data_IF_436516547209
#
_entry.id   IF_436516547209
#
_cell.length_a   1.000
_cell.length_b   1.000
_cell.length_c   1.000
_cell.angle_alpha   90.00
_cell.angle_beta   90.00
_cell.angle_gamma   90.00
#
_symmetry.space_group_name_H-M   'P 1'
#
loop_
_entity.id
_entity.type
_entity.pdbx_description
1 polymer ?
#
# COMPACT_ATOMS: atom_id res chain seq x y z
N UNK A 1 -24.80 23.81 8.04
CA UNK A 1 -25.92 22.93 8.65
C UNK A 1 -25.81 21.46 7.51
N UNK A 2 -25.30 20.22 7.82
CA UNK A 2 -25.44 18.75 7.52
C UNK A 2 -25.89 18.20 7.70
N UNK A 3 -27.16 18.19 7.05
CA UNK A 3 -28.21 16.70 7.37
C UNK A 3 -27.25 15.82 6.78
N UNK A 4 -26.96 14.86 7.76
CA UNK A 4 -26.89 13.66 7.15
C UNK A 4 -27.53 13.11 7.07
N UNK A 5 -28.04 12.44 5.59
CA UNK A 5 -28.58 12.06 4.99
C UNK A 5 -28.71 10.63 5.33
N UNK A 6 -30.01 10.11 6.29
CA UNK A 6 -29.36 8.77 6.22
C UNK A 6 -30.13 7.92 4.67
N UNK A 7 -29.31 7.50 4.31
CA UNK A 7 -29.82 6.55 3.22
C UNK A 7 -30.53 4.82 3.43
N UNK A 8 -31.86 5.47 3.18
CA UNK A 8 -32.45 4.53 2.98
C UNK A 8 -32.14 3.41 2.18
N UNK A 9 -31.26 2.05 3.15
CA UNK A 9 -30.99 1.32 2.86
C UNK A 9 -32.10 0.12 3.67
N UNK A 10 -33.30 -0.31 3.28
CA UNK A 10 -34.08 -1.82 3.44
C UNK A 10 -33.98 -1.91 5.02
N UNK A 11 -35.37 -1.15 5.51
CA UNK A 11 -35.18 -1.23 7.17
C UNK A 11 -35.91 -2.15 7.33
N UNK A 12 -36.06 -3.45 6.80
CA UNK A 12 -37.25 -4.53 7.24
C UNK A 12 -36.57 -5.49 8.13
N UNK A 13 -34.89 -5.70 7.92
CA UNK A 13 -34.48 -6.53 8.79
C UNK A 13 -33.44 -6.31 10.20
N UNK A 14 -33.62 -4.73 10.35
CA UNK A 14 -33.11 -4.44 11.36
C UNK A 14 -34.10 -3.82 12.33
N UNK A 15 -35.05 -4.32 12.35
CA UNK A 15 -36.10 -3.90 13.50
C UNK A 15 -36.32 -5.02 14.43
N UNK A 16 -35.66 -6.04 14.89
CA UNK A 16 -35.57 -7.36 15.63
C UNK A 16 -34.68 -6.83 16.62
N UNK A 17 -33.55 -5.81 16.04
CA UNK A 17 -32.54 -5.40 16.97
C UNK A 17 -32.80 -4.36 17.63
N UNK A 18 -33.92 -3.63 17.34
CA UNK A 18 -34.23 -2.40 18.35
C UNK A 18 -34.14 -2.50 20.06
N UNK A 19 -33.23 -1.48 20.39
CA UNK A 19 -33.01 -0.63 21.18
C UNK A 19 -33.04 -1.69 22.17
N UNK A 20 -31.73 -2.84 22.73
CA UNK A 20 -30.60 -2.87 23.28
C UNK A 20 -29.65 -1.97 23.13
N UNK A 21 -29.86 -0.56 23.95
CA UNK A 21 -28.44 0.04 23.93
C UNK A 21 -27.37 -1.02 24.79
N UNK A 22 -26.28 -1.94 24.54
CA UNK A 22 -25.83 -2.50 25.33
C UNK A 22 -24.92 -1.71 26.01
N UNK A 23 -24.86 -0.50 26.44
CA UNK A 23 -24.01 0.13 27.80
C UNK A 23 -23.30 -1.57 28.49
N UNK A 24 -22.03 -1.27 28.55
CA UNK A 24 -21.56 -2.19 28.78
C UNK A 24 -21.42 -1.53 30.55
N UNK A 25 -21.71 -1.86 31.80
CA UNK A 25 -22.27 -1.54 32.50
C UNK A 25 -20.98 -0.79 33.46
N UNK A 26 -19.85 -0.56 32.99
CA UNK A 26 -19.35 0.64 33.48
C UNK A 26 -19.28 2.20 33.30
N UNK A 27 -19.85 2.73 34.01
CA UNK A 27 -19.73 4.61 33.91
C UNK A 27 -18.65 4.66 32.87
N UNK A 28 -19.22 4.96 31.12
CA UNK A 28 -18.19 5.52 30.30
C UNK A 28 -17.28 6.69 30.78
N UNK A 29 -16.36 6.62 30.73
CA UNK A 29 -15.65 8.05 31.53
C UNK A 29 -16.45 9.27 30.31
N UNK A 30 -17.06 10.40 31.14
CA UNK A 30 -17.67 11.70 30.88
C UNK A 30 -16.36 11.84 28.95
N UNK A 31 -15.49 11.45 29.74
CA UNK A 31 -14.43 11.89 28.43
C UNK A 31 -15.06 11.52 27.19
N UNK A 32 -15.26 9.95 27.28
CA UNK A 32 -15.45 9.35 25.48
C UNK A 32 -16.82 10.14 25.50
N UNK A 33 -17.57 9.90 26.25
CA UNK A 33 -19.41 10.81 25.94
C UNK A 33 -19.16 12.01 25.42
N UNK A 34 -18.31 12.76 26.17
CA UNK A 34 -17.93 14.47 25.35
C UNK A 34 -17.59 14.34 23.71
N UNK A 35 -16.61 13.26 23.64
CA UNK A 35 -15.67 13.13 22.26
C UNK A 35 -17.20 13.00 21.24
N UNK A 36 -17.59 11.93 21.69
CA UNK A 36 -18.71 11.05 20.81
C UNK A 36 -19.93 12.47 20.59
N UNK A 37 -20.12 13.36 21.35
CA UNK A 37 -20.90 14.15 21.42
C UNK A 37 -20.52 15.37 20.57
N UNK A 38 -19.74 15.52 20.75
CA UNK A 38 -18.95 16.68 20.04
C UNK A 38 -18.54 16.24 18.10
N UNK A 39 -18.21 14.91 18.37
CA UNK A 39 -18.27 14.30 16.65
C UNK A 39 -19.67 13.86 16.15
N UNK A 40 -20.60 14.54 16.67
CA UNK A 40 -22.13 13.70 16.33
C UNK A 40 -22.17 12.04 16.10
N UNK A 41 -21.16 11.05 17.13
CA UNK A 41 -21.62 9.74 17.00
C UNK A 41 -22.41 9.21 18.03
N UNK A 42 -23.05 8.11 17.18
CA UNK A 42 -23.58 7.29 18.16
C UNK A 42 -23.31 5.81 18.02
N UNK A 43 -22.40 5.64 18.01
CA UNK A 43 -21.98 4.12 17.83
C UNK A 43 -22.65 2.92 18.84
N UNK A 44 -22.55 1.75 17.85
CA UNK A 44 -23.28 0.24 18.37
C UNK A 44 -22.90 -0.06 19.68
N UNK A 45 -21.66 -0.31 19.94
CA UNK A 45 -20.56 -0.39 21.49
C UNK A 45 -20.08 0.13 21.72
N UNK A 46 -19.25 0.21 23.03
CA UNK A 46 -18.69 0.99 23.71
C UNK A 46 -18.00 0.41 24.66
N UNK A 47 -16.55 -0.15 23.95
CA UNK A 47 -16.00 -0.74 25.70
C UNK A 47 -14.58 -0.02 26.49
N UNK A 48 -14.84 0.41 27.11
CA UNK A 48 -13.70 1.11 28.42
C UNK A 48 -12.91 0.29 28.67
N UNK A 49 -12.02 0.66 29.64
CA UNK A 49 -11.53 -0.04 30.81
C UNK A 49 -10.82 -1.78 29.98
N UNK A 50 -10.73 -1.75 28.93
CA UNK A 50 -9.87 -2.81 28.00
C UNK A 50 -9.10 -3.59 28.14
N UNK A 51 -8.35 -3.00 29.37
CA UNK A 51 -6.92 -3.95 30.07
C UNK A 51 -7.31 -4.62 31.22
N UNK A 52 -9.16 -5.13 31.45
CA UNK A 52 -9.78 -5.78 32.40
C UNK A 52 -10.27 -7.11 31.18
N UNK A 53 -9.76 -8.62 32.02
CA UNK A 53 -9.91 -9.66 31.13
C UNK A 53 -11.84 -9.77 30.95
N UNK A 54 -12.59 -9.08 31.85
CA UNK A 54 -14.06 -9.49 32.02
C UNK A 54 -14.21 -8.59 31.01
N UNK A 55 -14.13 -7.44 30.47
CA UNK A 55 -14.31 -6.42 29.39
C UNK A 55 -13.83 -7.10 27.98
N UNK A 56 -12.53 -8.43 27.79
CA UNK A 56 -12.24 -8.74 26.52
C UNK A 56 -12.64 -9.72 26.44
N UNK A 57 -13.65 -10.09 27.09
CA UNK A 57 -14.45 -11.45 27.08
C UNK A 57 -15.90 -11.15 26.60
N UNK A 58 -16.63 -10.03 26.99
CA UNK A 58 -17.83 -9.72 26.42
C UNK A 58 -17.31 -8.84 25.05
N UNK A 59 -16.41 -8.55 24.86
CA UNK A 59 -16.01 -7.83 23.30
C UNK A 59 -16.07 -9.52 22.47
N UNK A 60 -15.46 -10.32 22.74
CA UNK A 60 -15.22 -11.48 22.19
C UNK A 60 -16.88 -12.46 21.76
N UNK A 61 -17.53 -12.02 22.61
CA UNK A 61 -18.76 -12.62 23.23
C UNK A 61 -19.53 -11.36 22.00
N UNK A 62 -19.92 -10.82 22.17
CA UNK A 62 -21.01 -9.46 22.09
C UNK A 62 -20.12 -9.62 20.67
N UNK A 63 -19.33 -9.39 19.59
CA UNK A 63 -18.57 -8.66 18.56
C UNK A 63 -18.72 -10.28 17.80
N UNK A 64 -18.81 -11.45 17.96
CA UNK A 64 -18.55 -12.68 17.44
C UNK A 64 -19.83 -12.47 16.31
N UNK A 65 -19.15 -13.24 15.09
CA UNK A 65 -19.80 -12.92 13.43
C UNK A 65 -20.16 -11.72 13.04
N UNK A 66 -20.32 -10.81 14.10
CA UNK A 66 -20.22 -9.27 13.50
C UNK A 66 -19.15 -9.12 12.34
N UNK A 67 -19.72 -7.79 11.94
CA UNK A 67 -18.73 -7.09 11.26
C UNK A 67 -19.16 -6.08 11.09
N UNK A 68 -18.01 -4.73 10.75
CA UNK A 68 -18.48 -3.27 10.80
C UNK A 68 -17.26 -2.10 10.53
N UNK A 69 -17.28 -1.11 11.07
CA UNK A 69 -16.34 0.15 11.42
C UNK A 69 -16.14 0.01 12.87
N UNK A 70 -15.01 -0.18 13.44
CA UNK A 70 -14.60 0.52 14.61
C UNK A 70 -13.53 1.37 14.72
N UNK A 71 -13.59 2.09 15.80
CA UNK A 71 -12.23 3.20 16.25
C UNK A 71 -12.08 2.93 17.17
N UNK A 72 -10.67 3.03 17.72
CA UNK A 72 -9.33 3.12 18.67
C UNK A 72 -9.26 4.53 19.31
N UNK A 73 -9.73 4.68 20.19
CA UNK A 73 -9.65 6.17 21.22
C UNK A 73 -8.54 6.36 22.11
N UNK A 74 -7.94 7.18 21.74
CA UNK A 74 -6.82 7.39 23.31
C UNK A 74 -7.86 8.38 24.28
N UNK A 75 -7.90 8.38 25.48
CA UNK A 75 -8.48 9.24 26.23
C UNK A 75 -8.07 10.28 26.55
N UNK A 76 -6.73 10.31 26.43
CA UNK A 76 -5.72 11.11 26.75
C UNK A 76 -5.51 12.40 26.07
N UNK A 77 -4.90 11.81 24.78
CA UNK A 77 -5.45 12.94 23.61
C UNK A 77 -6.41 12.67 22.78
N UNK A 78 -7.37 12.22 22.96
CA UNK A 78 -8.54 12.57 21.77
C UNK A 78 -8.51 12.33 20.35
N UNK A 79 -6.93 11.77 20.39
CA UNK A 79 -6.66 11.06 19.03
C UNK A 79 -7.10 9.63 18.98
N UNK A 80 -7.52 9.47 17.86
CA UNK A 80 -8.05 7.99 17.26
C UNK A 80 -7.74 7.24 15.94
N UNK A 81 -7.91 6.16 15.95
CA UNK A 81 -8.18 5.33 14.95
C UNK A 81 -9.14 4.92 14.62
N UNK A 82 -9.56 4.56 13.17
CA UNK A 82 -10.58 4.12 12.52
C UNK A 82 -9.97 3.10 11.50
N UNK A 83 -11.18 1.88 11.67
CA UNK A 83 -10.43 0.63 10.31
C UNK A 83 -11.96 -0.56 10.38
N UNK A 84 -11.82 -1.22 9.32
CA UNK A 84 -13.06 -1.87 9.15
C UNK A 84 -12.67 -3.63 9.48
N UNK A 85 -13.43 -4.16 9.95
CA UNK A 85 -13.35 -5.32 9.89
C UNK A 85 -14.55 -6.12 9.23
N UNK A 86 -14.46 -7.37 8.88
CA UNK A 86 -15.15 -8.23 7.96
C UNK A 86 -16.11 -9.71 9.06
N UNK A 87 -16.74 -10.09 8.65
CA UNK A 87 -17.57 -11.21 9.26
C UNK A 87 -16.63 -11.99 10.55
N UNK A 88 -17.34 -11.95 11.59
CA UNK A 88 -16.42 -12.43 12.63
C UNK A 88 -15.04 -11.83 12.95
N UNK A 89 -14.44 -10.89 12.79
CA UNK A 89 -13.45 -10.22 12.85
C UNK A 89 -12.96 -8.89 13.42
N UNK A 90 -14.00 -8.98 14.06
CA UNK A 90 -14.17 -7.24 15.17
C UNK A 90 -12.98 -7.77 16.33
N UNK A 91 -13.62 -9.25 17.01
CA UNK A 91 -12.58 -9.60 17.92
C UNK A 91 -10.96 -9.80 17.70
N UNK A 92 -10.70 -10.30 16.38
CA UNK A 92 -9.45 -10.29 16.17
C UNK A 92 -8.55 -8.68 15.69
N UNK A 93 -9.41 -8.07 15.42
CA UNK A 93 -8.95 -6.52 15.17
C UNK A 93 -8.77 -5.82 16.24
N UNK A 94 -9.41 -5.98 17.63
CA UNK A 94 -9.32 -5.25 18.94
C UNK A 94 -7.98 -6.31 19.14
N UNK A 95 -7.77 -7.50 19.25
CA UNK A 95 -6.72 -8.22 19.71
C UNK A 95 -5.20 -8.40 18.75
N UNK A 96 -5.54 -8.10 17.80
CA UNK A 96 -4.08 -7.31 16.84
C UNK A 96 -4.13 -5.76 17.22
N UNK A 97 -4.71 -4.80 17.42
CA UNK A 97 -4.75 -3.57 17.40
C UNK A 97 -3.81 -3.21 19.04
N UNK A 98 -4.87 -4.11 20.22
CA UNK A 98 -4.72 -3.31 21.58
C UNK A 98 -3.99 -4.65 22.44
N UNK A 99 -4.09 -6.19 21.90
CA UNK A 99 -3.14 -6.35 22.67
C UNK A 99 -1.64 -7.15 22.18
N UNK A 100 -1.88 -7.62 21.26
CA UNK A 100 -1.03 -8.35 20.53
C UNK A 100 0.00 -6.81 19.93
N UNK A 101 -0.64 -5.88 19.53
CA UNK A 101 -0.04 -4.69 19.11
C UNK A 101 1.04 -4.78 17.77
N UNK A 102 0.03 -5.61 16.90
CA UNK A 102 0.33 -6.20 15.15
C UNK A 102 0.63 -5.40 14.41
N UNK A 103 -1.39 -4.57 15.23
CA UNK A 103 -1.71 -3.53 13.60
C UNK A 103 -0.89 -2.54 13.61
N UNK A 104 -1.83 -1.60 13.87
CA UNK A 104 -1.51 -0.25 13.48
C UNK A 104 0.14 0.16 14.32
N UNK A 105 1.01 0.55 13.42
CA UNK A 105 1.91 0.82 14.48
C UNK A 105 2.22 2.55 15.07
N UNK A 106 0.90 3.43 14.30
CA UNK A 106 0.82 4.36 15.45
C UNK A 106 0.32 4.02 16.44
N UNK A 107 -0.99 3.08 16.41
CA UNK A 107 -1.68 2.68 17.88
C UNK A 107 -0.75 2.03 19.06
N UNK A 108 0.32 1.01 18.45
CA UNK A 108 0.57 0.72 19.00
C UNK A 108 1.83 1.32 19.95
N UNK A 109 2.90 2.51 19.05
CA UNK A 109 3.60 3.32 19.61
C UNK A 109 2.77 3.97 20.57
N UNK A 110 1.32 4.37 20.36
CA UNK A 110 0.49 5.51 21.48
C UNK A 110 0.21 4.37 22.37
N UNK A 111 -0.10 3.41 22.46
CA UNK A 111 -0.45 2.44 23.55
C UNK A 111 1.38 1.92 24.53
N UNK A 112 2.34 2.01 24.13
CA UNK A 112 3.71 2.22 24.74
C UNK A 112 3.66 3.12 25.44
N UNK A 113 3.31 4.43 24.99
CA UNK A 113 3.43 5.74 25.65
C UNK A 113 2.68 5.99 26.86
N UNK A 114 1.41 5.76 26.57
CA UNK A 114 0.06 6.28 27.15
C UNK A 114 -0.45 5.14 28.46
N UNK A 115 -0.12 3.70 27.62
CA UNK A 115 -0.70 2.95 28.61
C UNK A 115 -2.11 2.25 28.28
N UNK A 116 -2.19 0.84 27.95
CA UNK A 116 -3.25 0.70 27.20
C UNK A 116 -4.87 0.96 27.92
N UNK A 117 -5.02 1.12 29.55
CA UNK A 117 -6.02 1.79 29.98
C UNK A 117 -6.07 3.10 29.57
N UNK A 118 -5.83 3.78 28.97
CA UNK A 118 -6.04 5.38 28.39
C UNK A 118 -6.56 5.04 27.30
N UNK A 119 -7.15 3.22 26.58
CA UNK A 119 -7.35 3.48 25.25
C UNK A 119 -9.03 2.62 25.51
N UNK A 120 -10.31 2.99 24.82
CA UNK A 120 -10.98 2.27 24.40
C UNK A 120 -11.47 1.93 23.15
N UNK A 121 -12.05 0.82 23.13
CA UNK A 121 -12.81 0.08 21.86
C UNK A 121 -14.26 0.54 21.12
N UNK A 122 -14.30 0.95 20.03
CA UNK A 122 -15.82 1.63 20.22
C UNK A 122 -16.21 1.03 18.60
N UNK A 123 -17.51 0.43 18.47
CA UNK A 123 -17.79 -0.43 17.46
C UNK A 123 -18.81 1.04 16.90
N UNK A 124 -18.51 1.58 16.04
CA UNK A 124 -19.28 2.81 15.25
C UNK A 124 -20.42 2.76 14.40
N UNK A 125 -20.35 1.53 13.46
CA UNK A 125 -21.54 1.05 12.58
C UNK A 125 -21.39 -0.66 12.40
N UNK A 126 -22.21 -1.22 12.37
CA UNK A 126 -22.34 -2.55 11.84
C UNK A 126 -22.87 -2.75 10.40
N UNK A 127 -22.21 -3.33 9.85
CA UNK A 127 -22.24 -3.59 8.48
C UNK A 127 -23.09 -4.82 8.51
N UNK A 128 -24.43 -4.55 7.74
CA UNK A 128 -25.63 -5.53 7.90
C UNK A 128 -25.64 -7.25 6.93
N UNK A 129 -24.64 -6.99 6.02
CA UNK A 129 -24.32 -8.31 5.47
C UNK A 129 -22.73 -9.02 5.68
N UNK A 130 -23.20 -10.42 5.40
CA UNK A 130 -22.14 -11.06 5.62
C UNK A 130 -21.12 -10.61 4.74
N UNK A 131 -19.81 -10.36 5.39
CA UNK A 131 -18.54 -10.18 4.12
C UNK A 131 -18.33 -11.08 2.97
N UNK A 132 -18.26 -10.64 1.78
CA UNK A 132 -17.21 -12.02 0.88
C UNK A 132 -16.89 -10.59 0.03
N UNK A 133 -16.50 -11.77 -1.45
CA UNK A 133 -16.16 -11.03 -2.31
C UNK A 133 -16.43 -9.97 -3.00
N UNK A 134 -17.95 -10.02 -3.35
CA UNK A 134 -18.75 -9.25 -4.27
C UNK A 134 -19.24 -8.16 -3.22
N UNK A 135 -19.39 -8.12 -1.82
CA UNK A 135 -19.43 -6.97 -0.86
C UNK A 135 -18.72 -5.93 -0.57
N UNK A 136 -17.46 -7.27 -0.47
CA UNK A 136 -15.82 -6.41 0.73
C UNK A 136 -15.84 -4.90 0.19
N UNK A 137 -16.36 -4.56 -0.94
CA UNK A 137 -15.96 -3.17 -1.24
C UNK A 137 -16.97 -1.84 -0.73
N UNK A 138 -18.23 -2.62 -0.46
CA UNK A 138 -19.10 -1.51 -0.05
C UNK A 138 -18.75 -1.34 2.07
N UNK A 139 -17.86 -2.37 2.23
CA UNK A 139 -17.37 -2.03 3.57
C UNK A 139 -16.09 -1.29 3.51
N UNK A 140 -15.27 -1.16 2.46
CA UNK A 140 -14.09 -0.46 2.43
C UNK A 140 -15.06 1.05 1.59
N UNK A 141 -15.75 1.09 1.05
CA UNK A 141 -16.24 2.69 0.73
C UNK A 141 -16.98 3.02 2.21
N UNK A 142 -17.43 2.30 3.03
CA UNK A 142 -17.93 2.65 4.39
C UNK A 142 -16.92 3.23 5.31
N UNK A 143 -16.07 2.56 5.45
CA UNK A 143 -14.64 2.73 6.02
C UNK A 143 -14.27 4.28 5.82
N UNK A 144 -14.22 4.49 4.46
CA UNK A 144 -13.62 5.42 3.50
C UNK A 144 -14.70 6.82 4.54
N UNK A 145 -15.58 6.55 3.79
CA UNK A 145 -17.08 7.81 4.38
C UNK A 145 -16.52 8.00 5.81
N UNK A 146 -15.87 7.18 6.73
CA UNK A 146 -15.77 7.68 8.37
C UNK A 146 -14.47 8.31 8.04
N UNK A 147 -13.25 7.90 7.48
CA UNK A 147 -11.77 8.41 6.99
C UNK A 147 -11.97 9.58 6.63
N UNK A 148 -12.62 9.88 5.77
CA UNK A 148 -13.07 11.11 5.42
C UNK A 148 -13.67 12.38 6.02
N UNK A 149 -14.64 11.78 6.87
CA UNK A 149 -15.47 12.70 7.81
C UNK A 149 -14.92 13.33 8.88
N UNK A 150 -14.26 12.20 9.71
CA UNK A 150 -13.65 12.15 10.71
C UNK A 150 -11.94 12.51 10.82
N UNK A 151 -11.78 12.13 9.52
CA UNK A 151 -9.58 12.30 9.82
C UNK A 151 -9.18 11.93 11.11
N UNK A 152 -8.89 10.64 11.44
CA UNK A 152 -8.74 10.12 12.02
C UNK A 152 -6.86 10.71 12.17
N UNK A 153 -6.29 10.48 13.72
CA UNK A 153 -5.01 10.90 13.71
C UNK A 153 -3.94 9.82 13.41
N UNK A 154 -3.63 8.44 13.64
CA UNK A 154 -3.75 7.45 13.88
C UNK A 154 -3.76 6.34 12.35
N UNK A 155 -4.61 7.21 11.48
CA UNK A 155 -4.41 6.17 10.02
C UNK A 155 -3.64 7.23 9.54
N UNK A 156 -2.41 6.30 8.78
CA UNK A 156 -1.45 6.71 8.10
C UNK A 156 -1.97 7.16 6.46
N UNK A 157 -2.99 6.38 6.03
CA UNK A 157 -3.33 5.81 4.94
C UNK A 157 -5.30 6.95 4.89
N UNK A 158 -5.70 7.63 3.81
CA UNK A 158 -6.71 8.58 3.92
C UNK A 158 -7.62 7.77 3.14
N UNK A 159 -7.90 6.60 2.95
CA UNK A 159 -8.57 5.60 2.04
C UNK A 159 -8.19 3.96 2.56
N UNK A 160 -9.04 3.69 2.03
CA UNK A 160 -9.71 2.64 2.82
C UNK A 160 -8.73 1.14 2.18
N UNK A 161 -7.94 0.14 2.69
CA UNK A 161 -7.65 -1.14 1.75
C UNK A 161 -6.64 -0.53 0.62
N UNK A 162 -6.04 0.57 0.50
CA UNK A 162 -5.40 0.74 -0.55
C UNK A 162 -4.21 1.75 -0.18
N UNK A 163 -2.75 1.54 -0.52
CA UNK A 163 -1.75 2.63 -0.52
C UNK A 163 -1.44 2.98 -1.86
N UNK A 164 -2.26 3.05 -2.47
CA UNK A 164 -1.74 3.65 -3.99
C UNK A 164 -2.30 5.16 -3.84
N UNK A 165 -1.18 5.96 -4.34
CA UNK A 165 -1.20 7.20 -4.15
C UNK A 165 -0.36 8.21 -3.22
N UNK A 166 -0.15 7.16 -2.25
CA UNK A 166 0.70 7.74 -0.55
C UNK A 166 2.34 7.60 -1.04
N UNK A 167 2.76 9.21 -0.99
CA UNK A 167 3.53 9.48 -0.89
C UNK A 167 4.45 9.42 0.61
N UNK A 168 5.59 8.99 0.63
CA UNK A 168 6.22 9.40 2.44
C UNK A 168 6.46 10.88 2.19
N UNK A 169 6.14 11.66 3.07
CA UNK A 169 6.88 13.15 3.20
C UNK A 169 8.81 12.96 2.93
N UNK A 170 8.99 13.86 2.31
CA UNK A 170 10.18 13.95 2.48
C UNK A 170 11.03 14.36 3.43
N UNK A 171 10.84 14.40 4.67
CA UNK A 171 11.44 13.93 5.79
C UNK A 171 11.43 12.26 5.98
N UNK A 172 10.79 11.42 6.08
CA UNK A 172 10.86 9.96 6.05
C UNK A 172 11.40 9.21 4.90
N UNK A 173 11.80 10.24 3.80
CA UNK A 173 12.71 9.65 2.80
C UNK A 173 13.64 9.71 3.09
N UNK A 174 13.80 11.08 3.51
CA UNK A 174 15.62 11.29 3.78
C UNK A 174 15.92 10.24 5.08
N UNK A 175 14.79 9.75 5.83
CA UNK A 175 15.04 9.05 7.15
C UNK A 175 15.75 7.70 6.33
N UNK A 176 14.49 7.19 6.02
CA UNK A 176 14.52 5.84 4.80
C UNK A 176 15.88 5.73 4.26
N UNK A 177 16.59 6.57 3.95
CA UNK A 177 18.01 6.84 2.82
C UNK A 177 18.69 6.55 3.59
N UNK A 178 18.59 7.47 4.92
CA UNK A 178 19.37 7.52 5.44
C UNK A 178 20.09 6.11 6.65
N UNK A 179 19.01 5.41 6.68
CA UNK A 179 18.89 4.00 7.44
C UNK A 179 18.91 3.21 6.56
N UNK A 180 19.22 3.19 5.18
CA UNK A 180 19.75 2.04 4.21
C UNK A 180 20.97 2.01 4.11
N UNK A 181 21.91 1.42 5.03
CA UNK A 181 23.03 1.60 5.01
C UNK A 181 23.63 0.25 4.36
N UNK A 182 24.95 0.51 3.76
CA UNK A 182 25.97 -0.73 2.92
C UNK A 182 25.81 -2.02 3.89
N UNK A 183 25.90 -1.97 5.09
CA UNK A 183 25.84 -3.31 5.94
C UNK A 183 24.06 -3.83 5.66
N UNK A 184 22.94 -3.15 5.68
CA UNK A 184 21.55 -3.41 5.69
C UNK A 184 21.29 -4.01 4.02
N UNK A 185 21.60 -2.89 3.42
CA UNK A 185 21.95 -3.78 1.84
C UNK A 185 23.00 -5.28 1.25
N UNK A 186 23.96 -5.28 2.37
CA UNK A 186 24.57 -6.66 1.90
C UNK A 186 23.81 -7.67 2.75
N UNK A 187 23.30 -7.56 3.67
CA UNK A 187 22.18 -8.41 4.52
C UNK A 187 21.05 -9.07 3.69
N UNK A 188 20.39 -7.90 3.17
CA UNK A 188 19.32 -8.24 2.41
C UNK A 188 19.84 -9.25 1.04
N UNK A 189 20.82 -8.54 -0.04
CA UNK A 189 21.86 -9.63 -0.18
C UNK A 189 22.00 -10.98 0.22
N UNK A 190 22.67 -11.04 1.08
CA UNK A 190 22.84 -12.60 1.48
C UNK A 190 22.07 -13.13 1.73
N UNK A 191 20.39 -13.05 2.32
CA UNK A 191 19.33 -13.37 2.40
C UNK A 191 18.71 -14.17 0.98
N UNK A 192 19.23 -14.13 -0.20
CA UNK A 192 18.89 -14.19 -1.53
C UNK A 192 20.43 -14.74 -2.14
N UNK A 193 21.66 -14.59 -1.80
CA UNK A 193 22.57 -14.96 -2.52
C UNK A 193 23.28 -16.42 -2.46
N UNK A 194 23.03 -17.09 -3.64
CA UNK A 194 23.39 -18.65 -4.10
C UNK A 194 21.56 -19.24 -3.35
N UNK A 195 21.16 -18.61 -3.11
CA UNK A 195 19.48 -19.30 -3.32
C UNK A 195 19.16 -19.70 -4.96
N UNK A 196 19.04 -21.18 -5.18
CA UNK A 196 18.52 -21.55 -6.79
C UNK A 196 17.21 -21.43 -6.39
N UNK A 197 16.15 -20.86 -6.94
CA UNK A 197 14.61 -21.38 -7.15
C UNK A 197 14.63 -22.89 -8.30
N UNK A 198 13.41 -23.51 -7.42
CA UNK A 198 13.20 -24.73 -7.96
C UNK A 198 12.47 -24.23 -8.80
N UNK A 199 12.16 -25.54 -10.36
CA UNK A 199 12.30 -25.52 -11.60
C UNK A 199 10.88 -25.16 -11.73
N UNK A 200 9.82 -25.42 -10.85
CA UNK A 200 8.51 -24.79 -11.39
C UNK A 200 8.15 -23.47 -11.08
N UNK A 201 9.05 -23.08 -9.83
CA UNK A 201 8.93 -21.45 -9.81
C UNK A 201 9.74 -20.27 -11.07
N UNK A 202 10.75 -21.24 -11.31
CA UNK A 202 11.25 -20.16 -12.51
C UNK A 202 10.12 -20.80 -13.87
N UNK A 203 9.30 -21.93 -13.61
CA UNK A 203 8.24 -22.01 -14.73
C UNK A 203 7.78 -20.96 -14.99
N UNK A 204 6.75 -21.01 -13.75
CA UNK A 204 5.56 -20.07 -13.43
C UNK A 204 6.12 -18.53 -13.89
N UNK A 205 7.50 -18.46 -13.10
CA UNK A 205 8.16 -16.91 -13.49
C UNK A 205 8.27 -16.81 -14.93
N UNK A 206 8.22 -17.37 -16.02
CA UNK A 206 8.21 -17.38 -17.03
C UNK A 206 7.23 -17.30 -17.87
N UNK A 207 6.23 -18.19 -17.32
CA UNK A 207 4.65 -18.33 -17.65
C UNK A 207 4.03 -16.68 -17.45
N UNK A 208 4.22 -16.20 -16.23
CA UNK A 208 3.61 -15.00 -15.72
C UNK A 208 4.46 -14.00 -16.67
N UNK A 209 5.90 -13.99 -17.33
CA UNK A 209 6.59 -13.13 -17.74
C UNK A 209 5.99 -13.26 -19.64
N UNK A 210 5.45 -14.50 -19.93
CA UNK A 210 5.11 -14.06 -21.53
C UNK A 210 3.24 -13.89 -21.36
N UNK A 211 2.34 -14.58 -19.87
CA UNK A 211 1.47 -13.70 -20.25
C UNK A 211 1.24 -12.36 -19.83
N UNK A 212 2.44 -11.82 -19.49
CA UNK A 212 2.13 -9.91 -19.33
C UNK A 212 2.22 -9.48 -20.33
N UNK A 213 1.33 -8.80 -20.99
CA UNK A 213 1.83 -7.41 -21.77
C UNK A 213 2.50 -6.61 -21.23
N UNK A 214 3.75 -6.65 -22.33
CA UNK A 214 4.66 -5.80 -21.36
C UNK A 214 4.92 -4.45 -21.72
N UNK A 215 4.21 -3.28 -20.95
CA UNK A 215 3.96 -1.91 -21.90
C UNK A 215 5.39 -1.26 -22.73
N UNK A 216 6.38 -1.98 -22.12
CA UNK A 216 7.67 -1.59 -23.40
C UNK A 216 7.80 -2.03 -24.87
N UNK A 217 6.50 -3.46 -24.88
CA UNK A 217 6.49 -3.71 -26.41
C UNK A 217 5.12 -2.82 -27.08
N UNK A 218 4.53 -2.17 -26.21
CA UNK A 218 3.40 -1.56 -26.56
C UNK A 218 3.95 -0.41 -27.80
N UNK A 219 3.32 -0.05 -28.92
CA UNK A 219 3.89 1.07 -29.94
C UNK A 219 4.46 2.09 -29.51
N UNK A 220 3.72 2.83 -28.26
CA UNK A 220 4.02 4.02 -27.88
C UNK A 220 5.55 3.51 -27.08
N UNK A 221 5.93 2.76 -26.21
CA UNK A 221 6.82 1.87 -25.73
C UNK A 221 7.81 1.97 -26.46
N UNK A 222 7.80 1.38 -27.62
CA UNK A 222 9.26 0.85 -28.66
C UNK A 222 9.38 2.29 -28.92
N UNK A 223 8.41 3.24 -29.25
CA UNK A 223 8.75 4.76 -29.80
C UNK A 223 9.83 5.41 -28.64
N UNK A 224 9.33 5.30 -27.10
CA UNK A 224 10.12 6.06 -26.11
C UNK A 224 11.52 5.27 -26.46
N UNK A 225 11.68 4.08 -26.32
CA UNK A 225 13.12 3.57 -26.66
C UNK A 225 13.77 4.24 -27.45
N UNK A 226 13.10 4.37 -28.71
CA UNK A 226 13.95 4.96 -30.05
C UNK A 226 14.59 6.19 -29.65
N UNK A 227 13.26 7.32 -28.75
CA UNK A 227 13.85 8.46 -28.61
C UNK A 227 15.46 8.68 -27.69
N UNK A 228 15.67 7.43 -26.86
CA UNK A 228 16.78 7.40 -26.17
C UNK A 228 18.08 6.79 -27.01
N UNK A 229 17.77 6.24 -28.33
CA UNK A 229 18.73 5.58 -28.89
C UNK A 229 19.52 7.01 -29.93
N UNK A 230 20.95 6.55 -29.17
CA UNK A 230 21.96 7.69 -30.19
C UNK A 230 22.44 7.13 -31.82
N UNK A 231 22.04 8.27 -32.32
CA UNK A 231 22.51 8.16 -34.35
C UNK A 231 23.97 7.94 -34.00
N UNK A 232 24.52 7.04 -35.22
CA UNK A 232 25.83 6.59 -35.21
C UNK A 232 26.32 7.14 -36.64
N UNK A 233 27.38 7.79 -36.73
CA UNK A 233 27.62 8.11 -38.35
C UNK A 233 29.14 6.92 -38.36
N UNK A 234 28.87 6.37 -39.88
CA UNK A 234 29.79 5.83 -40.51
C UNK A 234 31.03 6.11 -41.29
N UNK A 235 32.07 6.38 -41.51
CA UNK A 235 32.94 7.16 -42.50
C UNK A 235 34.22 6.17 -42.71
N UNK A 236 34.26 6.19 -44.05
CA UNK A 236 35.52 5.61 -44.43
C UNK A 236 36.71 5.90 -43.74
N UNK A 237 37.98 5.36 -44.08
CA UNK A 237 39.55 5.83 -44.14
C UNK A 237 39.62 7.16 -44.84
N UNK A 238 38.88 7.69 -45.33
CA UNK A 238 39.33 8.65 -46.53
C UNK A 238 38.21 9.87 -45.82
N UNK A 239 37.47 9.36 -44.45
CA UNK A 239 36.70 10.43 -43.67
C UNK A 239 35.26 10.49 -44.76
N UNK A 240 35.34 9.88 -45.76
CA UNK A 240 33.60 10.01 -46.66
C UNK A 240 32.94 9.15 -45.77
N UNK A 241 31.70 10.24 -45.81
CA UNK A 241 30.69 9.65 -45.06
C UNK A 241 29.91 8.21 -45.57
N UNK A 242 30.17 7.19 -45.36
CA UNK A 242 28.81 6.16 -45.88
C UNK A 242 28.24 5.62 -45.85
N UNK A 243 27.74 6.73 -44.24
CA UNK A 243 25.95 6.58 -44.12
C UNK A 243 25.49 7.16 -42.28
N UNK A 244 24.41 7.56 -42.17
CA UNK A 244 24.47 7.52 -40.73
C UNK A 244 23.37 7.29 -40.33
N UNK A 245 23.11 6.59 -38.95
CA UNK A 245 22.14 5.53 -38.69
C UNK A 245 21.26 6.05 -37.15
N UNK A 246 20.18 5.74 -36.98
CA UNK A 246 19.26 6.57 -35.93
C UNK A 246 19.80 5.34 -34.59
N UNK A 247 20.59 4.28 -34.33
CA UNK A 247 21.18 3.43 -33.74
C UNK A 247 21.88 2.82 -33.83
N UNK A 248 22.60 1.76 -33.28
CA UNK A 248 23.71 0.97 -32.88
C UNK A 248 23.02 -0.34 -33.34
N UNK A 249 21.79 -0.47 -33.17
CA UNK A 249 21.06 -2.06 -33.85
C UNK A 249 21.44 -1.78 -35.30
N UNK A 250 20.57 -0.45 -36.24
CA UNK A 250 20.82 -0.10 -37.16
C UNK A 250 22.06 -0.14 -37.78
N UNK A 251 22.72 0.36 -37.58
CA UNK A 251 24.64 0.73 -38.04
C UNK A 251 25.00 -1.39 -37.81
N UNK A 252 24.63 -2.13 -37.29
CA UNK A 252 25.30 -3.25 -36.88
C UNK A 252 25.05 -4.12 -38.07
N UNK A 253 23.39 -3.96 -38.09
CA UNK A 253 22.93 -4.51 -39.16
C UNK A 253 22.98 -4.18 -40.54
N UNK A 254 23.31 -2.80 -41.38
CA UNK A 254 23.42 -2.35 -42.21
C UNK A 254 25.21 -2.95 -42.57
N UNK A 255 26.33 -3.11 -41.36
CA UNK A 255 28.08 -3.23 -41.66
C UNK A 255 27.74 -4.65 -41.50
N UNK A 256 26.76 -5.60 -41.39
CA UNK A 256 26.70 -6.81 -41.32
C UNK A 256 27.91 -7.67 -40.05
N UNK A 257 27.17 -6.88 -38.67
CA UNK A 257 28.20 -7.21 -37.84
C UNK A 257 27.25 -7.32 -36.31
N UNK A 258 27.84 -7.62 -35.23
CA UNK A 258 27.24 -7.53 -33.68
C UNK A 258 26.95 -6.64 -33.59
N UNK A 259 26.03 -6.02 -32.93
CA UNK A 259 25.39 -4.83 -31.62
C UNK A 259 27.29 -4.70 -30.72
N UNK A 260 27.29 -5.55 -30.55
CA UNK A 260 28.52 -5.84 -29.32
C UNK A 260 29.68 -5.24 -30.36
N UNK A 261 29.91 -5.52 -31.18
CA UNK A 261 31.15 -5.12 -32.03
C UNK A 261 31.27 -4.07 -32.38
N UNK A 262 29.88 -2.82 -32.84
CA UNK A 262 29.43 -1.41 -32.76
C UNK A 262 30.14 -0.76 -31.47
N UNK A 263 29.31 -1.22 -30.30
CA UNK A 263 29.32 -0.78 -28.84
C UNK A 263 31.24 -0.88 -28.54
N UNK A 264 32.30 -1.72 -28.52
CA UNK A 264 33.17 -2.09 -28.26
C UNK A 264 33.70 -0.97 -29.47
N UNK A 265 33.51 -0.99 -30.52
CA UNK A 265 34.52 0.03 -31.35
C UNK A 265 33.96 1.43 -30.72
N UNK A 266 32.50 2.58 -31.01
CA UNK A 266 32.67 3.04 -30.71
C UNK A 266 33.35 3.70 -28.54
N UNK A 267 33.82 2.76 -28.49
CA UNK A 267 34.36 3.09 -26.87
C UNK A 267 35.83 2.70 -27.02
N UNK A 268 36.43 2.56 -28.25
CA UNK A 268 37.97 2.63 -28.11
C UNK A 268 38.46 3.64 -29.13
N UNK A 269 39.40 4.03 -28.43
CA UNK A 269 39.96 5.28 -29.38
C UNK A 269 40.29 5.42 -30.49
N UNK A 270 40.62 4.33 -31.44
CA UNK A 270 40.91 4.09 -32.48
C UNK A 270 39.21 4.56 -33.45
N UNK A 271 38.40 4.38 -32.53
CA UNK A 271 36.84 4.10 -33.55
C UNK A 271 37.27 3.38 -34.86
N UNK A 272 37.86 2.31 -35.16
CA UNK A 272 37.98 1.94 -35.90
C UNK A 272 37.36 0.20 -36.24
N UNK A 273 36.66 0.28 -37.36
CA UNK A 273 35.82 -1.23 -37.47
C UNK A 273 36.05 -2.34 -38.31
N UNK A 274 36.57 -3.66 -38.30
CA UNK A 274 37.19 -4.31 -39.44
C UNK A 274 38.32 -3.55 -39.81
N UNK A 275 39.28 -2.48 -39.71
CA UNK A 275 40.39 -2.11 -40.41
C UNK A 275 39.64 -1.23 -41.56
N UNK A 276 38.01 -1.11 -41.58
CA UNK A 276 38.05 -0.13 -42.71
C UNK A 276 36.94 1.03 -42.42
N UNK A 277 36.46 0.80 -41.61
CA UNK A 277 35.54 1.88 -41.19
C UNK A 277 35.69 2.72 -39.91
N UNK A 278 35.18 4.37 -40.05
CA UNK A 278 35.33 4.72 -38.54
C UNK A 278 34.12 4.70 -38.14
N UNK A 279 33.45 4.61 -36.86
CA UNK A 279 32.45 4.74 -36.20
C UNK A 279 32.52 5.53 -35.10
N UNK A 280 31.49 6.41 -35.44
CA UNK A 280 31.17 7.35 -34.21
C UNK A 280 29.77 8.01 -34.01
N UNK A 281 29.69 8.43 -32.82
CA UNK A 281 28.21 9.09 -32.48
C UNK A 281 28.03 10.56 -33.48
N UNK A 282 26.85 10.52 -34.04
CA UNK A 282 26.37 12.09 -34.72
C UNK A 282 26.22 12.52 -33.48
N UNK A 283 26.47 14.02 -34.04
CA UNK A 283 26.44 15.02 -32.95
C UNK A 283 25.55 15.49 -32.49
#
# INVERSE_FOLDING_TARGET
YFNIAQNDYNTKTITTLNNKRYFSTSRNSDTINNFLKSKNLNPVFIYDNIHEDSVRKNIAKETKGLSGIYMILNKETLSYYIGSASTGKLNSRFTNHLIYLTGSKIVKNSIKKYGLHNFCFIVLELFPEVVNQENNKKLLDLEDFYLKSLLPDYNILTEAGSSFGYKHSEVTRIKMKANYSEARRNQIGDLNRGKSLSFEIIEAIRKSALTKENPNYTEQGILNMKKCSKSVIVKELNNTVYGEFNSIVETASALNCSTKTIQRTLKSPSKLLKGRWIVDYSK
#
